data_IF_856987190353
#
_entry.id   IF_856987190353
#
_cell.length_a   1.000
_cell.length_b   1.000
_cell.length_c   1.000
_cell.angle_alpha   90.00
_cell.angle_beta   90.00
_cell.angle_gamma   90.00
#
_symmetry.space_group_name_H-M   'P 1'
#
loop_
_entity.id
_entity.type
_entity.pdbx_description
1 polymer ?
#
# COMPACT_ATOMS: atom_id res chain seq x y z
N UNK A 1 13.86 5.56 -27.70
CA UNK A 1 13.36 6.07 -26.50
C UNK A 1 13.68 5.20 -25.57
N UNK A 2 14.43 5.52 -24.79
CA UNK A 2 14.49 4.36 -23.70
C UNK A 2 13.95 4.60 -22.70
N UNK A 3 12.90 3.45 -22.85
CA UNK A 3 11.82 2.85 -21.89
C UNK A 3 12.16 2.72 -20.61
N UNK A 4 11.64 3.36 -19.45
CA UNK A 4 11.76 3.56 -18.21
C UNK A 4 11.04 3.12 -16.71
N UNK A 5 10.92 2.52 -15.96
CA UNK A 5 10.18 2.13 -15.14
C UNK A 5 10.24 2.98 -13.64
N UNK A 6 9.32 2.97 -12.83
CA UNK A 6 9.97 3.07 -11.54
C UNK A 6 8.83 1.79 -10.46
N UNK A 7 9.45 1.05 -9.52
CA UNK A 7 9.01 0.05 -9.12
C UNK A 7 8.38 0.44 -7.48
N UNK A 8 7.15 0.24 -6.89
CA UNK A 8 6.89 0.84 -5.66
C UNK A 8 6.50 -0.12 -4.83
N UNK A 9 7.03 -0.85 -4.33
CA UNK A 9 6.52 -1.91 -2.86
C UNK A 9 7.63 -2.09 -2.03
N UNK A 10 6.78 -2.29 -0.57
CA UNK A 10 7.38 -1.68 0.21
C UNK A 10 8.03 -3.58 1.02
N UNK A 11 7.70 -4.48 0.56
CA UNK A 11 8.27 -5.83 0.99
C UNK A 11 9.41 -6.58 -0.68
N UNK A 12 10.65 -5.79 0.27
CA UNK A 12 11.88 -6.23 -0.30
C UNK A 12 12.08 -7.51 -1.28
N UNK A 13 11.63 -8.57 -1.08
CA UNK A 13 11.80 -9.85 -1.75
C UNK A 13 10.50 -9.77 -2.81
N UNK A 14 9.31 -8.94 -2.58
CA UNK A 14 8.08 -8.75 -3.56
C UNK A 14 8.70 -8.12 -4.61
N UNK A 15 9.36 -6.92 -4.75
CA UNK A 15 10.53 -6.18 -4.73
C UNK A 15 10.93 -6.35 -6.14
N UNK A 16 12.09 -7.85 -5.24
CA UNK A 16 13.41 -7.71 -6.08
C UNK A 16 12.92 -9.13 -7.08
N UNK A 17 11.74 -9.87 -7.06
CA UNK A 17 11.01 -10.95 -7.75
C UNK A 17 10.39 -10.15 -8.43
N UNK A 18 9.60 -9.55 -8.35
CA UNK A 18 8.89 -8.45 -9.57
C UNK A 18 10.01 -7.95 -10.56
N UNK A 19 11.12 -7.28 -10.23
CA UNK A 19 12.30 -6.54 -10.95
C UNK A 19 12.91 -7.65 -11.94
N UNK A 20 12.98 -9.24 -11.45
CA UNK A 20 13.47 -10.27 -11.83
C UNK A 20 12.64 -10.94 -13.38
N UNK A 21 11.39 -10.72 -12.91
CA UNK A 21 10.39 -11.28 -13.67
C UNK A 21 9.82 -10.33 -14.55
N UNK A 22 9.94 -8.62 -14.13
CA UNK A 22 10.53 -7.88 -15.23
C UNK A 22 11.84 -7.90 -16.57
N UNK A 23 12.89 -8.03 -16.14
CA UNK A 23 13.86 -8.14 -16.57
C UNK A 23 13.75 -9.55 -17.68
N UNK A 24 13.20 -10.80 -17.16
CA UNK A 24 12.65 -11.90 -18.40
C UNK A 24 12.16 -11.64 -19.55
N UNK A 25 10.89 -10.75 -18.91
CA UNK A 25 9.55 -10.39 -19.62
C UNK A 25 9.68 -9.35 -20.42
N UNK A 26 10.61 -8.36 -19.95
CA UNK A 26 10.92 -7.11 -21.12
C UNK A 26 12.22 -6.82 -20.76
N UNK A 27 13.34 -7.39 -21.34
CA UNK A 27 15.02 -7.08 -21.32
C UNK A 27 15.64 -5.46 -21.26
N UNK A 28 14.33 -4.99 -22.04
CA UNK A 28 14.75 -3.64 -22.85
C UNK A 28 14.17 -2.52 -21.83
N UNK A 29 13.11 -2.79 -20.94
CA UNK A 29 13.00 -1.89 -20.03
C UNK A 29 14.11 -1.45 -18.83
N UNK A 30 14.58 -0.81 -18.17
CA UNK A 30 15.13 0.19 -17.68
C UNK A 30 14.42 0.43 -16.02
N UNK A 31 14.68 -0.32 -15.15
CA UNK A 31 14.20 0.17 -14.18
C UNK A 31 15.22 1.12 -13.24
N UNK A 32 14.90 2.37 -13.57
CA UNK A 32 15.48 4.07 -12.94
C UNK A 32 15.32 4.18 -11.32
N UNK A 33 14.38 3.55 -10.84
CA UNK A 33 13.93 3.71 -9.71
C UNK A 33 13.32 2.57 -8.50
N UNK A 34 13.43 2.27 -7.33
CA UNK A 34 12.79 1.92 -6.90
C UNK A 34 12.44 1.90 -5.30
N UNK A 35 10.86 2.03 -4.39
CA UNK A 35 10.59 2.80 -3.59
C UNK A 35 9.81 2.12 -2.70
N UNK A 36 10.34 1.90 -1.62
CA UNK A 36 10.15 1.51 -0.34
C UNK A 36 8.48 1.69 0.17
N UNK A 37 7.96 3.41 -0.07
CA UNK A 37 6.65 3.35 0.72
C UNK A 37 6.75 4.99 -0.21
N UNK A 38 5.28 5.47 -0.50
CA UNK A 38 4.49 6.08 -1.27
C UNK A 38 5.17 7.51 -1.18
N UNK A 39 5.29 7.98 -0.18
CA UNK A 39 6.33 9.44 -0.35
C UNK A 39 7.58 9.00 -1.36
N UNK A 40 8.64 8.07 -0.91
CA UNK A 40 9.37 7.93 -1.97
C UNK A 40 8.94 7.45 -3.24
N UNK A 41 8.32 7.43 -3.64
CA UNK A 41 7.43 6.58 -4.99
C UNK A 41 7.52 7.98 -5.61
N UNK A 42 6.59 9.21 -5.02
CA UNK A 42 6.53 10.24 -5.31
C UNK A 42 8.38 11.50 -5.98
N UNK A 43 8.91 10.65 -4.58
CA UNK A 43 10.40 11.48 -5.16
C UNK A 43 10.95 11.06 -6.10
N UNK A 44 11.28 9.71 -6.24
CA UNK A 44 11.64 9.30 -7.30
C UNK A 44 11.24 9.23 -8.32
N UNK A 45 9.56 9.54 -8.78
CA UNK A 45 9.27 9.95 -9.79
C UNK A 45 9.99 10.99 -10.39
N UNK A 46 9.35 12.16 -9.82
CA UNK A 46 9.81 13.64 -9.84
C UNK A 46 11.14 13.63 -10.56
N UNK A 47 12.20 12.88 -9.41
CA UNK A 47 13.46 12.82 -9.97
C UNK A 47 13.73 11.99 -11.54
N UNK A 48 13.70 11.17 -11.62
CA UNK A 48 13.38 10.29 -12.96
C UNK A 48 12.68 10.54 -13.95
N UNK A 49 11.50 10.63 -13.61
CA UNK A 49 10.32 10.79 -14.77
C UNK A 49 10.15 10.00 -15.55
N UNK A 50 10.13 8.28 -14.98
CA UNK A 50 9.94 7.14 -15.45
C UNK A 50 8.61 7.16 -16.61
N UNK A 51 8.78 6.15 -17.91
CA UNK A 51 7.31 6.53 -18.42
C UNK A 51 6.26 5.54 -17.95
N UNK A 52 6.78 4.46 -17.09
CA UNK A 52 5.80 3.52 -16.31
C UNK A 52 6.35 3.25 -14.89
N UNK A 53 5.38 3.17 -14.20
CA UNK A 53 5.24 2.81 -12.96
C UNK A 53 4.10 1.83 -12.36
N UNK A 54 4.72 0.77 -11.48
CA UNK A 54 4.64 -0.06 -10.68
C UNK A 54 4.09 -0.19 -9.63
N UNK A 55 2.97 -0.30 -9.31
CA UNK A 55 2.90 0.49 -8.08
C UNK A 55 2.03 -0.36 -7.10
N UNK A 56 2.46 -0.99 -5.57
CA UNK A 56 1.97 -1.44 -4.76
C UNK A 56 0.64 -0.87 -4.19
N UNK A 57 -0.60 -0.98 -4.29
CA UNK A 57 -1.67 -1.07 -3.94
C UNK A 57 -1.60 -0.02 -2.26
N UNK A 58 -1.28 -1.50 -1.51
CA UNK A 58 -0.72 -0.99 0.25
C UNK A 58 0.56 -0.83 0.63
N UNK A 59 0.95 0.36 0.85
CA UNK A 59 2.21 0.75 0.92
C UNK A 59 1.85 1.52 2.44
N UNK A 60 3.01 1.67 3.13
CA UNK A 60 3.09 2.79 4.11
C UNK A 60 3.14 3.92 4.49
N UNK A 61 2.26 4.71 4.67
CA UNK A 61 1.76 6.19 4.72
C UNK A 61 1.34 6.65 3.68
N UNK A 62 1.72 6.80 2.40
CA UNK A 62 0.92 7.51 0.82
C UNK A 62 0.56 5.86 0.18
N UNK A 63 -0.77 5.55 0.11
CA UNK A 63 -1.04 4.39 -0.51
C UNK A 63 -0.67 4.26 -2.28
N UNK A 64 -0.40 3.25 -2.77
CA UNK A 64 -0.35 3.27 -4.44
C UNK A 64 -1.03 3.78 -5.14
N UNK A 65 -2.38 4.03 -4.55
CA UNK A 65 -3.79 5.09 -4.98
C UNK A 65 -3.48 6.61 -5.40
N UNK A 66 -2.69 7.02 -4.04
CA UNK A 66 -2.65 8.13 -3.79
C UNK A 66 -1.07 8.24 -4.73
N UNK A 67 -0.34 7.98 -4.94
CA UNK A 67 0.88 7.77 -5.85
C UNK A 67 0.42 7.81 -7.22
N UNK A 68 -0.51 7.30 -7.50
CA UNK A 68 -1.06 7.29 -9.04
C UNK A 68 -1.66 8.49 -9.43
N UNK A 69 -2.20 9.24 -8.41
CA UNK A 69 -2.98 10.31 -8.40
C UNK A 69 -2.12 11.82 -8.76
N UNK A 70 -0.92 11.24 -7.62
CA UNK A 70 0.36 12.35 -7.88
C UNK A 70 0.52 12.23 -9.48
N UNK A 71 1.27 10.69 -10.27
CA UNK A 71 1.41 10.66 -11.08
C UNK A 71 0.76 11.14 -12.45
N UNK A 72 -0.63 11.23 -12.35
CA UNK A 72 -1.61 11.35 -13.21
C UNK A 72 -1.42 10.98 -14.52
N UNK A 73 -1.70 11.80 -15.28
CA UNK A 73 -1.27 11.31 -16.95
C UNK A 73 -0.11 11.56 -17.58
N UNK A 74 1.13 11.27 -16.61
CA UNK A 74 2.62 11.44 -16.65
C UNK A 74 3.69 10.51 -17.36
N UNK A 75 2.45 8.92 -16.97
CA UNK A 75 3.19 7.90 -17.11
C UNK A 75 2.05 6.62 -16.86
N UNK A 76 2.43 5.54 -17.22
CA UNK A 76 1.52 4.52 -17.39
C UNK A 76 1.58 3.69 -16.06
N UNK A 77 0.55 3.22 -15.46
CA UNK A 77 0.55 3.28 -14.08
C UNK A 77 -0.06 1.43 -14.20
N UNK A 78 0.76 0.99 -13.63
CA UNK A 78 0.27 -1.20 -13.42
C UNK A 78 0.14 -1.55 -11.40
N UNK A 79 -0.77 -1.48 -11.25
CA UNK A 79 -1.02 -1.52 -9.70
C UNK A 79 -0.62 -3.52 -10.02
N UNK A 80 0.11 -3.43 -8.88
CA UNK A 80 0.65 -5.01 -8.19
C UNK A 80 0.01 -5.07 -6.52
N UNK A 81 -1.22 -6.07 -6.34
CA UNK A 81 -1.86 -5.91 -5.42
C UNK A 81 -2.16 -7.34 -4.78
N UNK A 82 -2.20 -7.89 -3.75
CA UNK A 82 -2.71 -8.65 -3.15
C UNK A 82 -4.41 -8.80 -3.10
N UNK A 83 -5.11 -7.92 -3.74
CA UNK A 83 -6.69 -7.97 -3.57
C UNK A 83 -7.32 -9.49 -4.93
N UNK A 84 -8.46 -9.71 -4.66
CA UNK A 84 -8.74 -10.61 -5.02
C UNK A 84 -9.70 -10.10 -6.76
N UNK A 85 -9.62 -10.93 -7.26
CA UNK A 85 -10.55 -10.76 -8.95
C UNK A 85 -12.09 -10.07 -8.68
N UNK A 86 -12.80 -9.95 -7.64
CA UNK A 86 -13.79 -8.52 -7.46
C UNK A 86 -13.78 -7.44 -7.51
N UNK A 87 -12.38 -7.10 -7.00
CA UNK A 87 -12.29 -6.12 -6.96
C UNK A 87 -11.70 -5.23 -8.77
N UNK A 88 -11.34 -6.25 -9.16
CA UNK A 88 -10.90 -6.34 -10.95
C UNK A 88 -11.93 -5.67 -11.82
N UNK A 89 -13.44 -6.36 -11.76
CA UNK A 89 -14.19 -6.06 -12.87
C UNK A 89 -14.67 -4.59 -13.20
N UNK A 90 -14.06 -3.44 -12.12
CA UNK A 90 -13.68 -2.26 -12.27
C UNK A 90 -12.71 -1.85 -13.35
N UNK A 91 -11.80 -2.21 -13.27
CA UNK A 91 -10.68 -1.99 -14.40
C UNK A 91 -11.21 -2.55 -15.75
N UNK A 92 -11.70 -3.63 -15.93
CA UNK A 92 -11.54 -4.21 -17.48
C UNK A 92 -12.63 -3.42 -18.35
N UNK A 93 -13.08 -2.14 -17.89
CA UNK A 93 -13.54 -1.50 -18.57
C UNK A 93 -12.44 -0.07 -19.31
N UNK A 94 -11.15 -0.36 -18.69
CA UNK A 94 -9.51 0.44 -19.42
C UNK A 94 -9.05 1.45 -18.69
N UNK A 95 -8.15 1.25 -18.44
CA UNK A 95 -7.41 2.40 -18.17
C UNK A 95 -6.31 2.08 -17.25
N UNK A 96 -6.38 1.31 -16.61
CA UNK A 96 -5.31 0.72 -15.70
C UNK A 96 -4.92 -0.44 -16.58
N UNK A 97 -3.70 -0.98 -15.85
CA UNK A 97 -3.18 -2.31 -15.72
C UNK A 97 -3.06 -2.72 -14.19
N UNK A 98 -3.15 -3.89 -14.02
CA UNK A 98 -2.75 -4.34 -13.07
C UNK A 98 -2.58 -5.87 -12.60
N UNK A 99 -1.94 -6.02 -11.50
CA UNK A 99 -0.92 -7.60 -11.57
C UNK A 99 -1.46 -7.44 -10.23
N UNK A 100 -2.05 -9.25 -10.34
CA UNK A 100 -2.58 -10.12 -8.84
C UNK A 100 -1.59 -10.49 -8.04
N UNK A 101 -0.82 -10.35 -6.84
CA UNK A 101 0.18 -11.13 -6.14
C UNK A 101 -0.78 -12.55 -6.16
N UNK A 102 0.25 -13.59 -5.91
CA UNK A 102 1.72 -13.65 -6.20
C UNK A 102 1.75 -13.19 -8.22
N UNK A 103 2.28 -12.81 -8.41
CA UNK A 103 2.97 -11.91 -9.98
C UNK A 103 2.91 -13.24 -10.59
N UNK A 104 1.97 -13.81 -11.51
CA UNK A 104 2.60 -14.95 -12.40
C UNK A 104 3.51 -14.20 -13.53
N UNK A 105 4.36 -15.35 -14.50
CA UNK A 105 5.16 -14.94 -15.46
C UNK A 105 3.94 -14.86 -16.61
N UNK A 106 3.21 -15.25 -16.85
CA UNK A 106 1.68 -15.06 -17.87
C UNK A 106 1.80 -14.13 -17.42
N UNK A 107 0.56 -13.34 -16.78
CA UNK A 107 -0.11 -12.19 -16.39
C UNK A 107 0.84 -11.47 -16.32
N UNK A 108 2.17 -11.15 -16.24
CA UNK A 108 2.91 -9.94 -17.01
C UNK A 108 3.48 -10.06 -18.16
N UNK A 109 3.56 -10.92 -18.77
CA UNK A 109 4.48 -11.20 -20.00
C UNK A 109 2.48 -10.61 -20.69
N UNK A 110 1.32 -10.88 -20.52
CA UNK A 110 0.25 -9.95 -21.41
C UNK A 110 -0.24 -8.73 -20.98
N UNK A 111 0.45 -7.83 -19.06
CA UNK A 111 0.49 -6.72 -19.03
C UNK A 111 1.96 -6.02 -19.60
N UNK A 112 2.75 -6.83 -20.04
CA UNK A 112 4.29 -5.69 -21.19
C UNK A 112 3.79 -6.05 -22.36
N UNK A 113 3.41 -6.75 -22.78
CA UNK A 113 2.30 -7.00 -24.09
C UNK A 113 1.51 -5.61 -24.82
N UNK A 114 0.48 -5.47 -23.86
CA UNK A 114 -0.55 -4.19 -23.36
C UNK A 114 0.17 -2.83 -23.44
N UNK A 115 1.59 -2.92 -22.42
CA UNK A 115 2.25 -1.74 -22.47
C UNK A 115 3.03 -0.88 -23.73
N UNK A 116 3.36 -2.02 -24.10
CA UNK A 116 4.14 -1.92 -25.81
C UNK A 116 3.33 -1.65 -26.71
N UNK A 117 1.80 -2.08 -26.90
CA UNK A 117 1.31 -1.60 -27.81
C UNK A 117 0.91 -0.50 -27.45
N UNK A 118 0.50 0.05 -26.73
CA UNK A 118 -0.01 1.54 -25.94
C UNK A 118 1.57 2.63 -25.98
N UNK A 119 2.54 2.32 -25.93
CA UNK A 119 3.59 3.33 -26.00
C UNK A 119 3.97 3.25 -27.60
N UNK A 120 3.80 2.24 -28.15
CA UNK A 120 4.19 1.77 -29.74
C UNK A 120 3.11 2.99 -30.60
N UNK A 121 2.00 3.10 -29.97
CA UNK A 121 0.77 3.98 -30.42
C UNK A 121 0.55 5.00 -30.20
N UNK A 122 1.97 5.85 -29.11
CA UNK A 122 1.80 7.34 -28.20
C UNK A 122 0.45 7.44 -27.95
N UNK A 123 -0.41 6.50 -27.29
CA UNK A 123 -1.46 6.63 -26.44
C UNK A 123 -1.04 7.01 -24.98
N UNK A 124 -1.83 8.66 -25.14
CA UNK A 124 -1.69 9.07 -23.84
C UNK A 124 -1.76 7.95 -22.54
N UNK A 125 -1.16 8.43 -21.46
CA UNK A 125 -1.32 7.61 -20.44
C UNK A 125 -2.91 8.45 -19.49
N UNK A 126 -4.35 7.13 -19.95
CA UNK A 126 -5.28 7.51 -19.67
C UNK A 126 -5.65 7.01 -17.85
N UNK A 127 -5.83 7.61 -16.97
CA UNK A 127 -6.08 7.54 -16.17
C UNK A 127 -7.72 7.54 -15.51
N UNK A 128 -8.67 6.59 -15.15
CA UNK A 128 -9.59 7.18 -14.92
C UNK A 128 -9.61 7.99 -13.28
N UNK A 129 -10.16 8.76 -12.96
CA UNK A 129 -10.13 9.81 -11.83
C UNK A 129 -11.00 8.69 -11.01
N UNK A 130 -12.30 8.15 -12.06
CA UNK A 130 -13.62 7.36 -11.09
C UNK A 130 -13.24 6.09 -10.31
N UNK A 131 -12.23 5.54 -10.97
CA UNK A 131 -11.69 4.27 -11.18
C UNK A 131 -10.15 4.28 -9.56
N UNK A 132 -9.46 5.45 -10.09
CA UNK A 132 -9.03 5.70 -8.75
C UNK A 132 -9.37 6.08 -7.02
N UNK A 133 -11.11 6.67 -7.65
CA UNK A 133 -11.45 7.19 -6.42
C UNK A 133 -12.38 5.53 -6.29
N UNK A 134 -12.83 4.77 -6.50
CA UNK A 134 -13.04 3.78 -6.35
C UNK A 134 -12.61 2.33 -5.37
N UNK A 135 -11.05 2.59 -6.50
CA UNK A 135 -10.04 2.11 -5.85
C UNK A 135 -9.71 2.26 -4.14
N UNK A 136 -9.76 3.87 -3.93
CA UNK A 136 -9.49 4.30 -2.55
C UNK A 136 -10.44 4.55 -1.83
N UNK A 137 -12.20 3.92 -2.23
CA UNK A 137 -13.07 3.69 -1.56
C UNK A 137 -13.20 2.73 -0.95
N UNK A 138 -12.97 1.82 -1.76
CA UNK A 138 -12.26 0.09 -1.41
C UNK A 138 -11.09 0.29 -0.43
N UNK A 139 -10.21 0.51 -0.69
CA UNK A 139 -9.12 0.60 0.20
C UNK A 139 -9.68 0.91 1.46
N UNK A 140 -10.66 2.20 1.69
CA UNK A 140 -11.01 2.59 2.64
C UNK A 140 -12.00 1.46 3.85
N UNK A 141 -12.45 0.70 3.04
CA UNK A 141 -13.17 -0.23 3.58
C UNK A 141 -12.37 -1.45 3.88
N UNK A 142 -11.41 -1.65 3.28
CA UNK A 142 -10.72 -2.56 4.06
C UNK A 142 -9.83 -2.08 4.90
N UNK A 143 -9.38 -0.32 5.33
CA UNK A 143 -8.79 -0.29 6.48
C UNK A 143 -9.16 -1.34 7.70
N UNK A 144 -8.23 -1.30 8.28
CA UNK A 144 -8.49 -2.40 9.33
C UNK A 144 -9.62 -1.73 10.44
N UNK A 145 -11.03 -2.28 10.76
CA UNK A 145 -11.59 -1.37 11.51
C UNK A 145 -10.90 -1.27 12.86
N UNK A 146 -11.31 0.25 12.87
CA UNK A 146 -10.58 0.91 14.36
C UNK A 146 -10.64 -0.61 15.67
N UNK A 147 -9.53 -0.91 16.02
CA UNK A 147 -8.92 -1.48 17.34
C UNK A 147 -10.46 -1.34 18.80
N UNK A 148 -11.28 -2.28 18.52
CA UNK A 148 -12.48 -2.56 19.64
C UNK A 148 -11.59 -2.56 20.85
N UNK A 149 -10.24 -3.69 20.73
CA UNK A 149 -9.72 -4.06 21.71
C UNK A 149 -8.70 -3.91 21.97
N UNK A 150 -6.94 -3.42 22.94
CA UNK A 150 -6.13 -3.74 23.06
C UNK A 150 -5.71 -5.12 23.65
N UNK A 151 -5.03 -5.94 23.02
CA UNK A 151 -3.94 -6.81 23.93
C UNK A 151 -3.01 -6.53 24.53
N UNK A 152 -3.21 -7.28 26.19
CA UNK A 152 -2.31 -6.75 27.39
C UNK A 152 -2.02 -7.87 27.79
N UNK A 153 -0.40 -8.40 28.21
CA UNK A 153 0.04 -8.76 29.08
C UNK A 153 0.27 -8.26 30.47
N UNK A 154 -0.77 -8.70 31.10
CA UNK A 154 -1.02 -8.40 32.58
C UNK A 154 -0.68 -9.24 33.66
N UNK A 155 0.80 -9.84 34.19
CA UNK A 155 1.29 -10.85 34.84
C UNK A 155 1.06 -11.83 33.64
N UNK A 156 0.76 -13.30 34.07
CA UNK A 156 0.59 -14.24 33.11
C UNK A 156 -0.17 -14.22 32.57
N UNK A 157 -1.22 -13.43 32.59
CA UNK A 157 -2.48 -13.33 32.05
C UNK A 157 -2.60 -12.46 30.98
N UNK A 158 -3.13 -12.63 29.57
CA UNK A 158 -3.60 -11.96 28.50
C UNK A 158 -4.86 -11.68 28.78
N UNK A 159 -5.02 -10.01 28.85
CA UNK A 159 -6.11 -9.85 28.92
C UNK A 159 -6.48 -8.91 27.57
N UNK A 160 -7.58 -8.40 27.19
CA UNK A 160 -8.84 -7.46 26.56
C UNK A 160 -8.69 -6.40 26.68
N UNK A 161 -8.51 -5.08 26.49
CA UNK A 161 -8.59 -4.04 27.45
C UNK A 161 -9.82 -3.73 26.68
N UNK A 162 -11.21 -3.16 26.02
CA UNK A 162 -11.89 -2.47 25.85
C UNK A 162 -11.52 -0.85 25.14
N UNK A 163 -11.22 -0.32 24.12
CA UNK A 163 -10.59 1.24 23.83
C UNK A 163 -11.62 2.19 24.40
N UNK A 164 -12.94 1.38 24.83
CA UNK A 164 -13.86 3.07 25.53
C UNK A 164 -13.21 2.62 27.03
N UNK A 165 -12.56 1.91 27.57
CA UNK A 165 -12.09 1.54 29.14
C UNK A 165 -10.87 2.30 29.41
N UNK A 166 -10.02 2.80 27.88
CA UNK A 166 -9.00 3.23 28.19
C UNK A 166 -8.71 4.81 28.74
N UNK A 167 -8.03 4.93 29.66
CA UNK A 167 -8.04 6.61 30.07
C UNK A 167 -6.98 7.45 29.25
N UNK A 168 -5.82 6.56 28.92
CA UNK A 168 -4.36 7.24 28.35
C UNK A 168 -3.84 6.25 27.70
N UNK A 169 -3.05 6.59 26.75
CA UNK A 169 -2.02 6.15 26.51
C UNK A 169 -0.76 6.80 26.27
N UNK A 170 0.44 6.19 26.67
CA UNK A 170 2.02 6.91 27.12
C UNK A 170 3.10 5.97 25.83
N UNK A 171 3.71 6.66 25.23
CA UNK A 171 5.12 5.92 25.07
C UNK A 171 6.13 5.61 26.25
N UNK A 172 6.44 4.84 26.66
CA UNK A 172 8.03 4.51 27.04
C UNK A 172 8.86 3.61 26.23
N UNK A 173 10.11 4.03 26.48
CA UNK A 173 10.93 3.44 25.27
C UNK A 173 11.08 2.32 24.44
N UNK A 174 10.10 1.30 25.19
CA UNK A 174 10.45 0.26 24.54
C UNK A 174 9.06 -0.38 24.48
N UNK A 175 8.14 0.53 24.95
CA UNK A 175 6.76 -0.33 25.18
C UNK A 175 5.85 1.40 25.17
N UNK A 176 4.50 0.43 25.13
CA UNK A 176 3.01 1.74 25.26
C UNK A 176 2.63 1.11 26.67
N UNK A 177 2.72 1.97 27.43
CA UNK A 177 1.59 2.09 28.45
C UNK A 177 -0.26 2.37 28.27
N UNK A 178 -0.86 1.82 29.03
CA UNK A 178 -2.39 1.93 28.42
C UNK A 178 -2.43 1.57 29.82
N UNK A 179 -2.99 2.59 30.15
CA UNK A 179 -4.22 3.32 31.17
C UNK A 179 -5.39 2.86 31.02
N UNK A 180 -5.90 2.14 31.47
CA UNK A 180 -7.49 1.90 31.77
C UNK A 180 -8.25 1.18 33.13
N UNK A 181 -9.44 1.40 32.33
CA UNK A 181 -10.20 0.96 33.83
C UNK A 181 -10.99 -0.26 33.93
N UNK A 182 -10.12 -1.49 35.12
CA UNK A 182 -10.93 -2.53 35.23
C UNK A 182 -11.89 -2.77 36.32
N UNK A 183 -13.05 -2.88 35.61
CA UNK A 183 -14.18 -3.05 36.73
C UNK A 183 -14.45 -1.45 37.39
N UNK A 184 -14.11 -0.41 36.75
CA UNK A 184 -13.99 0.71 37.73
C UNK A 184 -12.90 1.47 38.06
N UNK A 185 -11.89 0.71 38.10
CA UNK A 185 -10.70 1.11 38.80
C UNK A 185 -9.67 0.96 38.30
N UNK A 186 -8.67 2.15 38.26
CA UNK A 186 -7.24 2.31 37.33
C UNK A 186 -6.68 1.19 37.60
N UNK A 187 -6.27 0.74 36.13
CA UNK A 187 -5.04 -0.35 35.82
C UNK A 187 -3.99 0.16 34.91
N UNK A 188 -3.39 -0.38 35.19
CA UNK A 188 -2.13 -0.18 33.90
C UNK A 188 -1.73 -1.68 32.74
N UNK A 189 -1.34 -1.51 32.10
CA UNK A 189 -0.71 -2.58 30.96
C UNK A 189 0.15 -2.01 29.69
N UNK A 190 1.36 -3.07 29.94
CA UNK A 190 2.60 -2.83 29.26
C UNK A 190 2.51 -3.31 28.05
N UNK A 191 2.53 -2.74 26.74
CA UNK A 191 2.10 -3.75 25.08
C UNK A 191 3.46 -3.35 24.51
N UNK A 192 4.02 -4.24 24.32
CA UNK A 192 5.39 -4.15 23.09
C UNK A 192 5.06 -3.51 21.44
N UNK A 193 4.12 -3.04 21.40
CA UNK A 193 3.29 -2.32 19.88
C UNK A 193 4.11 -0.82 20.37
N UNK A 194 4.54 -0.31 19.50
CA UNK A 194 5.10 1.16 19.95
C UNK A 194 3.76 1.69 19.65
N UNK A 195 3.61 3.19 20.42
CA UNK A 195 2.40 3.95 20.40
C UNK A 195 1.95 4.66 19.29
N UNK A 196 2.89 5.01 17.85
CA UNK A 196 2.83 5.40 16.72
C UNK A 196 1.85 4.24 16.51
N UNK A 197 2.28 3.00 16.37
CA UNK A 197 1.56 2.17 15.37
C UNK A 197 0.27 1.73 15.91
N UNK A 198 0.23 1.81 17.12
CA UNK A 198 -0.70 1.65 17.44
C UNK A 198 -2.38 2.80 17.39
N UNK A 199 -1.60 4.32 17.12
CA UNK A 199 -2.51 5.06 16.89
C UNK A 199 -2.95 5.31 15.60
N UNK A 200 -2.25 4.29 14.10
CA UNK A 200 -2.79 4.60 13.53
C UNK A 200 -3.83 3.22 13.36
N UNK A 201 -4.40 2.09 14.06
CA UNK A 201 -5.31 1.27 14.29
C UNK A 201 -6.52 1.99 15.13
N UNK A 202 -6.38 3.17 15.74
CA UNK A 202 -7.33 3.65 16.77
C UNK A 202 -8.08 4.91 15.93
N UNK A 203 -9.53 4.82 16.22
CA UNK A 203 -10.43 5.39 15.37
C UNK A 203 -9.90 7.38 16.18
N UNK A 204 -9.31 7.99 15.19
CA UNK A 204 -9.31 9.47 15.62
C UNK A 204 -10.08 10.10 16.12
N UNK A 205 -11.53 9.12 16.16
CA UNK A 205 -12.41 10.47 17.36
C UNK A 205 -12.36 10.07 18.52
N UNK A 206 -11.74 8.98 19.17
CA UNK A 206 -11.89 8.38 20.81
C UNK A 206 -10.67 9.44 20.99
N UNK A 207 -9.36 9.87 20.53
CA UNK A 207 -7.99 10.04 20.76
C UNK A 207 -8.00 11.05 20.44
#
# INVERSE_FOLDING_TARGET
MNLTALIAEDEPLLREILEARLAAAWPELQIVAQARNGRQAIELFEQHRPSICFLDVHMPGLSGVEVARHVGKRAHLVFVTAFDQYALEAFEHGVLDYLVKPVTAARLAETVERLKARLQQAQPAVHSELLLSQLAARLKLDQPKPLDWIRATVGSSLRMIPIDDIDYLKSDTKYTLVAYRDEGQPAEALIRTPLKDLLAQLDPAHF
#
